data_IF_745954337742
#
_entry.id   IF_745954337742
#
_cell.length_a   1.000
_cell.length_b   1.000
_cell.length_c   1.000
_cell.angle_alpha   90.00
_cell.angle_beta   90.00
_cell.angle_gamma   90.00
#
_symmetry.space_group_name_H-M   'P 1'
#
loop_
_entity.id
_entity.type
_entity.pdbx_description
1 polymer ?
#
# COMPACT_ATOMS: atom_id res chain seq x y z
N UNK A 1 -30.46 -1.78 -6.50
CA UNK A 1 -29.78 -3.23 -5.71
C UNK A 1 -28.28 -3.13 -6.50
N UNK A 2 -27.24 -2.04 -5.94
CA UNK A 2 -25.91 -2.67 -6.08
C UNK A 2 -25.09 -3.94 -5.52
N UNK A 3 -25.07 -4.76 -6.30
CA UNK A 3 -24.75 -6.21 -5.67
C UNK A 3 -23.04 -5.58 -6.39
N UNK A 4 -22.53 -5.80 -4.83
CA UNK A 4 -21.06 -4.77 -4.78
C UNK A 4 -20.03 -5.58 -6.36
N UNK A 5 -20.10 -4.90 -7.48
CA UNK A 5 -19.69 -4.96 -8.76
C UNK A 5 -17.85 -4.91 -8.34
N UNK A 6 -17.00 -5.41 -9.16
CA UNK A 6 -16.03 -5.26 -9.19
C UNK A 6 -15.56 -3.55 -9.09
N UNK A 7 -16.38 -3.20 -10.47
CA UNK A 7 -16.52 -1.61 -10.41
C UNK A 7 -16.27 -0.87 -8.84
N UNK A 8 -17.76 -1.18 -7.76
CA UNK A 8 -17.52 -0.78 -6.78
C UNK A 8 -17.03 -1.25 -5.88
N UNK A 9 -16.16 -2.02 -5.85
CA UNK A 9 -15.09 -2.74 -4.88
C UNK A 9 -13.54 -1.31 -5.37
N UNK A 10 -13.41 -1.98 -6.61
CA UNK A 10 -12.38 -0.32 -7.21
C UNK A 10 -12.70 0.42 -6.66
N UNK A 11 -13.65 1.19 -6.91
CA UNK A 11 -14.14 2.85 -6.52
C UNK A 11 -13.72 2.93 -4.68
N UNK A 12 -14.00 1.87 -4.06
CA UNK A 12 -13.81 1.90 -2.58
C UNK A 12 -12.48 1.57 -2.32
N UNK A 13 -11.53 1.28 -3.30
CA UNK A 13 -10.03 0.81 -3.14
C UNK A 13 -9.36 2.40 -3.44
N UNK A 14 -10.05 3.18 -4.80
CA UNK A 14 -9.73 4.41 -4.83
C UNK A 14 -9.85 5.56 -4.10
N UNK A 15 -11.31 5.49 -3.63
CA UNK A 15 -11.17 6.43 -1.81
C UNK A 15 -11.01 6.35 -0.99
N UNK A 16 -9.71 4.98 -0.68
CA UNK A 16 -8.96 5.31 0.24
C UNK A 16 -7.72 5.34 0.00
N UNK A 17 -7.34 5.53 -0.95
CA UNK A 17 -5.98 6.35 -1.38
C UNK A 17 -5.96 7.72 -1.28
N UNK A 18 -4.91 7.96 -0.77
CA UNK A 18 -4.16 9.29 -0.70
C UNK A 18 -3.30 9.47 -1.58
N UNK A 19 -2.87 10.65 -2.40
CA UNK A 19 -1.52 10.71 -3.26
C UNK A 19 -0.13 11.63 -2.28
N UNK A 20 -0.30 12.04 -1.15
CA UNK A 20 0.51 11.97 0.09
C UNK A 20 0.56 10.94 0.37
N UNK A 21 0.55 9.61 0.48
CA UNK A 21 0.48 8.49 1.37
C UNK A 21 1.82 7.29 1.17
N UNK A 22 2.08 7.55 2.49
CA UNK A 22 3.84 6.72 2.83
C UNK A 22 3.54 5.31 2.10
N UNK A 23 2.07 4.58 2.78
CA UNK A 23 2.28 3.42 2.44
C UNK A 23 1.51 2.78 0.92
N UNK A 24 2.09 1.46 0.11
CA UNK A 24 1.95 1.04 -0.30
C UNK A 24 1.43 -0.05 -0.67
N UNK A 25 1.29 -0.69 -1.68
CA UNK A 25 0.52 -2.65 -1.57
C UNK A 25 1.46 -3.24 -2.86
N UNK A 26 1.83 -4.16 -2.33
CA UNK A 26 2.85 -5.04 -3.30
C UNK A 26 2.70 -6.60 -3.16
N UNK A 27 2.97 -7.40 -4.33
CA UNK A 27 3.07 -8.94 -4.05
C UNK A 27 3.74 -9.23 -3.46
N UNK A 28 4.04 -9.71 -2.05
CA UNK A 28 5.15 -10.28 -1.17
C UNK A 28 6.44 -11.09 -2.03
N UNK A 29 5.67 -12.17 -3.08
CA UNK A 29 6.77 -12.82 -4.14
C UNK A 29 7.22 -12.37 -5.10
N UNK A 30 6.45 -11.42 -5.64
CA UNK A 30 7.22 -11.07 -7.33
C UNK A 30 7.61 -9.54 -7.14
N UNK A 31 7.43 -9.01 -5.43
CA UNK A 31 7.98 -7.86 -5.94
C UNK A 31 7.12 -6.56 -6.50
N UNK A 32 6.43 -7.04 -7.37
CA UNK A 32 5.50 -6.11 -8.42
C UNK A 32 3.71 -5.40 -7.25
N UNK A 33 3.47 -4.90 -8.51
CA UNK A 33 2.22 -3.65 -8.33
C UNK A 33 0.85 -4.14 -8.83
N UNK A 34 0.06 -4.87 -7.96
CA UNK A 34 -1.25 -5.57 -9.10
C UNK A 34 -2.03 -4.52 -9.38
N UNK A 35 -2.68 -4.13 -11.05
CA UNK A 35 -4.18 -3.36 -10.58
C UNK A 35 -5.00 -3.79 -10.02
N UNK A 36 -5.68 -3.38 -9.22
CA UNK A 36 -6.03 -1.84 -9.60
C UNK A 36 -5.01 -0.71 -8.57
N UNK A 37 -3.97 -1.49 -7.48
CA UNK A 37 -3.35 -1.12 -6.43
C UNK A 37 -1.85 -0.03 -7.06
N UNK A 38 -1.92 -0.53 -8.07
CA UNK A 38 -0.14 -0.50 -8.97
C UNK A 38 -0.06 1.19 -8.66
N UNK A 39 -0.76 1.86 -8.71
CA UNK A 39 -0.64 3.40 -8.68
C UNK A 39 -0.97 4.50 -7.30
N UNK A 40 -1.54 3.22 -6.97
CA UNK A 40 -2.47 3.41 -5.24
C UNK A 40 -1.30 3.78 -3.89
N UNK A 41 -1.53 5.05 -3.04
CA UNK A 41 -0.31 4.79 -2.32
C UNK A 41 -1.91 4.96 -0.87
N UNK A 42 -1.61 5.06 0.23
CA UNK A 42 -1.82 5.08 1.40
C UNK A 42 -1.88 6.13 2.49
N UNK A 43 -2.56 6.60 3.72
CA UNK A 43 -1.85 7.33 4.60
C UNK A 43 -1.50 6.48 5.74
N UNK A 44 -2.13 5.53 6.20
CA UNK A 44 -2.15 5.04 6.84
C UNK A 44 -2.10 3.18 6.60
N UNK A 45 -1.26 2.65 7.61
CA UNK A 45 -1.68 0.83 7.57
C UNK A 45 -2.65 0.49 7.61
N UNK A 46 -3.72 1.40 8.52
CA UNK A 46 -4.93 0.47 8.48
C UNK A 46 -5.80 0.35 7.07
N UNK A 47 -5.47 1.69 6.40
CA UNK A 47 -6.34 1.83 4.99
C UNK A 47 -5.47 1.37 3.99
N UNK A 48 -4.37 0.79 4.03
CA UNK A 48 -3.46 0.29 3.23
C UNK A 48 -3.83 -1.44 3.30
N UNK A 49 -4.08 -1.95 4.70
CA UNK A 49 -4.42 -3.27 4.81
C UNK A 49 -6.06 -3.71 4.79
N UNK A 50 -6.74 -2.57 4.50
CA UNK A 50 -8.08 -2.55 4.43
C UNK A 50 -8.57 -2.76 2.75
N UNK A 51 -7.49 -1.92 2.17
CA UNK A 51 -7.75 -1.78 0.67
C UNK A 51 -6.96 -3.09 0.31
N UNK A 52 -5.85 -3.91 0.51
CA UNK A 52 -5.19 -4.92 0.45
C UNK A 52 -6.36 -6.38 0.48
N UNK A 53 -7.35 -6.26 1.60
CA UNK A 53 -8.34 -6.94 2.28
C UNK A 53 -9.42 -6.98 0.75
N UNK A 54 -10.01 -5.54 0.08
CA UNK A 54 -10.63 -5.03 -0.61
C UNK A 54 -10.22 -5.84 -2.13
N UNK A 55 -8.84 -5.66 -2.49
CA UNK A 55 -8.19 -6.47 -3.94
C UNK A 55 -7.79 -7.18 -3.59
N UNK A 56 -7.46 -8.52 -2.70
CA UNK A 56 -7.78 -9.66 -2.71
C UNK A 56 -9.69 -9.76 -2.61
N UNK A 57 -10.32 -9.57 -2.53
CA UNK A 57 -12.43 -10.07 -3.15
C UNK A 57 -12.34 -9.95 -4.23
N UNK A 58 -11.55 -8.54 -4.83
CA UNK A 58 -12.10 -7.65 -6.11
C UNK A 58 -11.08 -9.11 -6.91
N UNK A 59 -10.14 -9.31 -6.93
CA UNK A 59 -8.97 -10.52 -7.42
C UNK A 59 -9.91 -12.08 -7.15
N UNK A 60 -10.91 -12.39 -6.40
CA UNK A 60 -11.02 -13.55 -6.05
C UNK A 60 -12.58 -13.76 -6.71
N UNK A 61 -12.60 -12.06 -6.74
CA UNK A 61 -14.88 -12.17 -8.08
C UNK A 61 -13.73 -12.20 -9.41
N UNK A 62 -12.83 -11.18 -9.84
CA UNK A 62 -12.35 -11.54 -11.09
C UNK A 62 -11.86 -13.44 -11.71
N UNK A 63 -11.41 -13.84 -10.87
CA UNK A 63 -10.96 -15.28 -10.82
C UNK A 63 -12.29 -16.23 -11.33
N UNK A 64 -13.41 -15.62 -10.83
CA UNK A 64 -14.68 -16.46 -11.56
C UNK A 64 -14.57 -16.47 -12.93
N UNK A 65 -14.43 -15.06 -13.78
CA UNK A 65 -14.03 -14.70 -15.08
C UNK A 65 -13.08 -15.44 -15.82
N UNK A 66 -11.95 -15.39 -14.97
CA UNK A 66 -10.48 -15.90 -15.73
C UNK A 66 -9.77 -16.49 -14.36
N UNK A 67 -9.88 -17.92 -14.46
CA UNK A 67 -9.08 -19.19 -13.77
C UNK A 67 -7.87 -19.13 -13.52
N UNK A 68 -7.41 -18.24 -14.97
CA UNK A 68 -5.59 -18.10 -14.97
C UNK A 68 -4.97 -17.36 -14.21
N UNK A 69 -5.87 -16.31 -13.61
CA UNK A 69 -5.09 -15.13 -13.02
C UNK A 69 -4.52 -16.17 -11.67
N UNK A 70 -3.36 -14.95 -11.54
CA UNK A 70 -2.17 -15.71 -10.59
C UNK A 70 -2.64 -15.09 -9.02
N UNK A 71 -2.48 -15.70 -7.98
CA UNK A 71 -2.52 -15.18 -6.68
C UNK A 71 -1.34 -13.82 -5.89
N UNK A 72 -2.12 -12.81 -6.01
CA UNK A 72 -0.58 -12.23 -5.55
C UNK A 72 -1.17 -12.48 -3.71
N UNK A 73 0.01 -12.43 -2.81
CA UNK A 73 0.27 -12.27 -1.48
C UNK A 73 0.38 -10.95 -1.52
N UNK A 74 -0.77 -9.73 -1.17
CA UNK A 74 -0.88 -8.13 -0.88
C UNK A 74 -0.01 -8.35 0.43
N UNK A 75 0.80 -7.41 0.38
CA UNK A 75 1.82 -7.14 1.66
C UNK A 75 1.72 -5.17 1.90
N UNK A 76 1.72 -4.70 3.03
CA UNK A 76 1.63 -3.40 2.91
C UNK A 76 3.25 -3.21 3.18
N UNK A 77 3.71 -2.13 2.22
CA UNK A 77 4.57 -1.48 2.30
C UNK A 77 4.94 0.13 2.82
N UNK A 78 5.99 0.44 3.85
CA UNK A 78 5.85 1.92 3.69
C UNK A 78 7.05 2.78 3.51
N UNK A 79 7.32 3.25 2.42
CA UNK A 79 8.35 4.25 1.81
C UNK A 79 8.73 4.80 3.17
N UNK A 80 10.02 4.45 3.43
CA UNK A 80 11.33 5.20 4.46
C UNK A 80 11.80 6.44 4.24
N UNK A 81 11.09 7.29 3.40
CA UNK A 81 11.53 8.64 2.98
C UNK A 81 11.37 9.54 4.19
N UNK A 82 11.08 8.98 5.32
CA UNK A 82 10.63 9.96 6.53
C UNK A 82 11.42 9.75 8.04
N UNK A 83 12.67 9.02 7.80
CA UNK A 83 12.88 9.22 9.04
C UNK A 83 14.83 9.99 8.43
N UNK A 84 14.62 10.43 7.50
CA UNK A 84 15.95 11.02 7.16
C UNK A 84 16.04 12.69 8.00
N UNK A 85 15.05 13.45 8.42
CA UNK A 85 14.97 14.40 8.87
C UNK A 85 14.92 14.85 9.93
N UNK A 86 14.96 14.11 11.17
CA UNK A 86 14.43 14.13 12.62
C UNK A 86 15.85 13.37 13.63
N UNK A 87 16.85 13.42 12.78
CA UNK A 87 18.24 12.95 13.65
C UNK A 87 19.32 13.10 13.33
N UNK A 88 19.74 14.39 13.15
CA UNK A 88 20.94 14.95 13.48
C UNK A 88 21.17 16.31 13.85
N UNK A 89 20.10 16.56 15.42
CA UNK A 89 20.99 18.15 15.66
C UNK A 89 21.05 17.57 17.09
N UNK A 90 21.88 16.73 17.87
CA UNK A 90 22.29 16.27 19.21
C UNK A 90 23.86 15.72 18.48
N UNK A 91 24.78 16.73 18.77
CA UNK A 91 26.75 16.15 18.94
C UNK A 91 26.59 16.77 20.42
N UNK A 92 26.79 16.19 21.28
CA UNK A 92 27.25 16.39 22.62
C UNK A 92 28.91 16.34 22.82
N UNK A 93 29.53 17.26 22.40
CA UNK A 93 30.67 18.05 23.14
C UNK A 93 31.64 16.60 22.99
N UNK A 94 33.16 17.38 22.69
CA UNK A 94 34.16 17.06 23.24
C UNK A 94 35.06 18.51 23.33
N UNK A 95 34.95 19.20 25.13
CA UNK A 95 36.83 19.81 24.97
C UNK A 95 37.99 19.35 24.27
N UNK A 96 38.41 20.15 23.65
CA UNK A 96 39.64 20.46 23.56
C UNK A 96 40.00 22.11 23.17
N UNK A 97 41.23 22.49 23.79
CA UNK A 97 42.14 23.86 23.43
C UNK A 97 42.08 24.64 24.08
N UNK A 98 42.77 25.77 24.92
CA UNK A 98 44.19 24.96 24.99
C UNK A 98 44.61 26.34 26.68
#
# INVERSE_FOLDING_TARGET
>A
MVGTTLVDSRRRIESLASEDGEYYLMCARTGDRPVPVETLRFRDRLLARAAATLTEQYRARLRRYDPRLPVYDLVVCQTAEHEAVRGTDETPGRRHGQ
#
